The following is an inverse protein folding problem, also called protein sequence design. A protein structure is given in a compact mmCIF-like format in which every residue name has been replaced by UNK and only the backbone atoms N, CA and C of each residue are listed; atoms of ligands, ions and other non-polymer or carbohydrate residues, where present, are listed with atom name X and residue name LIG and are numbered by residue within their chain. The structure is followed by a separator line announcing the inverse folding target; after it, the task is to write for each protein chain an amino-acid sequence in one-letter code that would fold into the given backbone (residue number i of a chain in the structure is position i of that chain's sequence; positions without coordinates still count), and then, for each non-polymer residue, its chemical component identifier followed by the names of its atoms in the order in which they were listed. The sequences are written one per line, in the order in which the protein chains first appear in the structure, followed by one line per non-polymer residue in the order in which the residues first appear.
data_IF_128425920042
#
_entry.id   IF_128425920042
#
_cell.length_a   1.000
_cell.length_b   1.000
_cell.length_c   1.000
_cell.angle_alpha   90.00
_cell.angle_beta   90.00
_cell.angle_gamma   90.00
#
_symmetry.space_group_name_H-M   'P 1'
#
loop_
_entity.id
_entity.type
_entity.pdbx_description
1 polymer ?
#
# COMPACT_ATOMS: atom_id res chain seq x y z
N UNK A 1 12.24 -14.82 28.32
CA UNK A 1 13.19 -14.14 27.10
C UNK A 1 12.18 -14.86 25.96
N UNK A 2 11.20 -15.62 26.33
CA UNK A 2 10.49 -16.55 25.38
C UNK A 2 9.66 -16.29 24.05
N UNK A 3 8.72 -15.40 24.45
CA UNK A 3 7.58 -14.95 23.81
C UNK A 3 7.97 -13.73 22.75
N UNK A 4 8.67 -12.38 23.32
CA UNK A 4 8.81 -11.60 22.97
C UNK A 4 9.92 -11.30 22.08
N UNK A 5 10.47 -11.89 21.69
CA UNK A 5 11.89 -12.17 20.41
C UNK A 5 11.09 -12.89 19.76
N UNK A 6 10.21 -14.04 19.32
CA UNK A 6 9.11 -14.60 18.19
C UNK A 6 8.25 -13.88 17.94
N UNK A 7 7.55 -13.13 18.58
CA UNK A 7 6.60 -12.02 17.79
C UNK A 7 7.71 -11.08 16.98
N UNK A 8 8.49 -10.26 17.55
CA UNK A 8 9.54 -9.64 16.57
C UNK A 8 9.52 -10.15 15.47
N UNK A 9 10.17 -11.34 15.95
CA UNK A 9 10.77 -11.76 13.95
C UNK A 9 9.42 -12.29 13.21
N UNK A 10 8.59 -12.61 14.10
CA UNK A 10 6.94 -12.65 12.81
C UNK A 10 7.01 -11.19 11.81
N UNK A 11 7.27 -10.50 12.85
CA UNK A 11 6.86 -8.83 12.39
C UNK A 11 8.00 -8.67 11.43
N UNK A 12 9.04 -8.69 11.38
CA UNK A 12 10.61 -8.38 10.66
C UNK A 12 10.11 -9.07 9.75
N UNK A 13 9.26 -10.09 9.19
CA UNK A 13 8.93 -11.28 8.07
C UNK A 13 7.77 -10.76 7.39
N UNK A 14 6.43 -10.81 7.89
CA UNK A 14 4.99 -10.44 7.40
C UNK A 14 5.25 -9.09 6.96
N UNK A 15 5.64 -8.18 7.58
CA UNK A 15 5.17 -6.51 7.10
C UNK A 15 5.89 -6.25 5.47
N UNK A 16 6.73 -7.07 5.74
CA UNK A 16 7.35 -7.03 4.20
C UNK A 16 6.18 -7.55 3.04
N UNK A 17 6.09 -8.30 3.42
CA UNK A 17 4.97 -9.31 2.24
C UNK A 17 3.59 -8.47 2.32
N UNK A 18 2.84 -8.20 3.56
CA UNK A 18 2.08 -7.49 3.65
C UNK A 18 2.05 -6.10 3.01
N UNK A 19 2.94 -5.44 3.13
CA UNK A 19 3.30 -4.16 2.15
C UNK A 19 3.25 -4.75 0.23
N UNK A 20 3.91 -5.74 0.08
CA UNK A 20 4.23 -5.88 -1.37
C UNK A 20 2.61 -6.52 -1.76
N UNK A 21 2.22 -7.08 -0.78
CA UNK A 21 0.75 -7.43 -1.38
C UNK A 21 -0.39 -6.02 -0.92
N UNK A 22 -0.27 -5.29 -0.50
CA UNK A 22 -1.37 -4.13 -0.69
C UNK A 22 -0.47 -3.10 -1.75
N UNK A 23 0.67 -3.12 -2.26
CA UNK A 23 1.20 -2.69 -3.56
C UNK A 23 0.75 -3.19 -4.46
N UNK A 24 0.30 -4.39 -4.72
CA UNK A 24 -0.36 -5.13 -5.57
C UNK A 24 -1.69 -5.17 -6.00
N UNK A 25 -2.40 -4.78 -4.84
CA UNK A 25 -3.74 -4.68 -5.09
C UNK A 25 -4.22 -2.97 -5.53
N UNK A 26 -3.33 -2.11 -5.01
CA UNK A 26 -3.28 -0.70 -4.99
C UNK A 26 -3.05 -0.63 -6.75
N UNK A 27 -2.13 -1.09 -7.65
CA UNK A 27 -1.31 -1.24 -9.09
C UNK A 27 -2.95 -1.61 -9.73
N UNK A 28 -3.40 -2.95 -9.32
CA UNK A 28 -4.27 -3.79 -9.67
C UNK A 28 -6.04 -3.08 -10.01
N UNK A 29 -6.37 -2.32 -8.66
CA UNK A 29 -7.67 -1.69 -8.71
C UNK A 29 -7.41 -0.08 -9.62
N UNK A 30 -5.93 0.22 -9.50
CA UNK A 30 -6.10 1.39 -10.50
C UNK A 30 -5.97 1.30 -11.87
N UNK A 31 -5.78 -0.20 -12.25
CA UNK A 31 -6.04 -0.72 -13.81
C UNK A 31 -7.62 -0.88 -13.78
N UNK A 32 -7.93 -1.65 -12.84
CA UNK A 32 -9.72 -1.75 -12.83
C UNK A 32 -10.60 -0.78 -13.08
N UNK A 33 -10.23 0.23 -12.23
CA UNK A 33 -10.64 1.65 -12.44
C UNK A 33 -10.73 2.66 -13.12
N UNK A 34 -8.99 2.27 -14.51
CA UNK A 34 -8.94 2.91 -15.62
C UNK A 34 -10.22 1.80 -16.61
N UNK A 35 -9.82 0.83 -16.39
CA UNK A 35 -10.61 0.32 -17.79
C UNK A 35 -12.61 0.36 -17.83
N UNK A 36 -12.61 0.30 -16.19
CA UNK A 36 -14.04 0.83 -16.03
C UNK A 36 -14.39 2.34 -16.24
N UNK A 37 -13.57 3.17 -16.16
CA UNK A 37 -14.17 4.64 -16.76
C UNK A 37 -14.11 4.82 -18.57
N UNK A 38 -12.74 3.80 -18.90
CA UNK A 38 -13.00 3.72 -20.35
C UNK A 38 -14.40 2.71 -20.78
N UNK A 39 -14.50 1.86 -20.36
CA UNK A 39 -15.97 1.10 -20.89
C UNK A 39 -17.04 2.33 -20.61
N UNK A 40 -17.33 3.02 -19.63
CA UNK A 40 -18.66 3.42 -19.42
C UNK A 40 -18.87 4.90 -19.91
N UNK A 41 -17.63 4.88 -20.35
CA UNK A 41 -17.53 6.61 -21.17
C UNK A 41 -17.22 7.97 -20.09
N UNK A 42 -16.57 7.84 -18.55
CA UNK A 42 -16.41 8.56 -17.97
C UNK A 42 -15.93 9.85 -18.66
N UNK A 43 -15.88 10.91 -18.67
CA UNK A 43 -15.40 12.40 -19.08
C UNK A 43 -13.69 11.90 -19.05
N UNK A 44 -12.93 12.10 -19.64
CA UNK A 44 -11.72 11.94 -19.63
C UNK A 44 -10.83 12.93 -18.08
N UNK A 45 -11.13 14.41 -18.34
CA UNK A 45 -10.60 15.10 -17.17
C UNK A 45 -11.37 14.73 -15.87
N UNK A 46 -12.48 14.17 -15.72
CA UNK A 46 -13.03 13.84 -14.03
C UNK A 46 -11.86 12.84 -13.71
N UNK A 47 -12.11 11.09 -14.74
CA UNK A 47 -11.26 10.04 -14.86
C UNK A 47 -9.68 10.74 -14.48
N UNK A 48 -9.49 11.19 -14.65
CA UNK A 48 -7.85 11.50 -14.48
C UNK A 48 -7.65 11.76 -13.18
N UNK A 49 -8.35 13.21 -12.58
CA UNK A 49 -8.53 13.84 -11.31
C UNK A 49 -8.28 12.62 -10.13
N UNK A 50 -9.68 11.57 -10.48
CA UNK A 50 -9.67 11.12 -9.15
C UNK A 50 -8.82 9.13 -9.30
N UNK A 51 -7.83 8.97 -10.40
CA UNK A 51 -7.05 8.26 -10.43
C UNK A 51 -5.69 8.77 -9.98
N UNK A 52 -5.07 10.47 -10.11
CA UNK A 52 -4.33 11.18 -9.41
C UNK A 52 -4.83 11.09 -7.52
N UNK A 53 -5.63 11.20 -7.63
CA UNK A 53 -6.04 11.67 -5.94
C UNK A 53 -5.83 9.67 -5.80
N UNK A 54 -6.69 9.20 -6.25
CA UNK A 54 -6.35 7.71 -5.65
C UNK A 54 -4.58 7.15 -5.53
N UNK A 55 -4.09 7.04 -6.59
CA UNK A 55 -2.44 6.83 -6.78
C UNK A 55 -1.53 7.87 -5.16
N UNK A 56 -2.30 9.02 -4.85
CA UNK A 56 -1.55 10.13 -4.31
C UNK A 56 -1.95 9.86 -2.54
N UNK A 57 -3.03 9.28 -2.03
CA UNK A 57 -3.61 8.38 -1.27
C UNK A 57 -3.04 7.04 -1.17
N UNK A 58 -2.97 6.03 -2.01
CA UNK A 58 -2.23 4.81 -1.71
C UNK A 58 -0.84 5.08 -1.74
N UNK A 59 -0.10 5.90 -2.41
CA UNK A 59 1.66 6.12 -2.05
C UNK A 59 1.58 6.82 -1.01
N UNK A 60 0.64 7.87 0.01
CA UNK A 60 1.13 8.07 0.94
C UNK A 60 1.03 7.01 2.74
N UNK A 61 -0.14 5.94 1.70
CA UNK A 61 -0.46 5.17 3.35
C UNK A 61 0.78 3.89 3.02
N UNK A 62 1.09 3.31 1.45
CA UNK A 62 2.26 2.87 1.50
C UNK A 62 3.35 3.42 2.90
N UNK A 63 3.78 4.76 2.33
CA UNK A 63 4.87 5.28 2.69
C UNK A 63 4.81 5.36 4.07
N UNK A 64 3.60 5.07 5.02
CA UNK A 64 3.43 5.70 6.24
C UNK A 64 3.52 4.45 6.82
N UNK A 65 3.25 3.16 6.00
CA UNK A 65 3.14 1.54 6.12
C UNK A 65 4.95 1.59 6.64
N UNK A 66 5.76 2.13 5.47
CA UNK A 66 7.17 1.50 5.43
C UNK A 66 7.71 2.43 6.00
N UNK A 67 7.35 3.70 6.51
CA UNK A 67 8.08 4.69 7.67
C UNK A 67 7.77 3.91 9.17
N UNK A 68 6.81 3.46 9.35
CA UNK A 68 6.52 3.29 10.49
C UNK A 68 7.33 1.31 10.76
N UNK A 69 7.50 0.83 9.71
CA UNK A 69 8.16 -0.62 9.42
C UNK A 69 9.81 -0.43 10.12
N UNK A 70 10.29 1.14 9.18
CA UNK A 70 11.47 1.56 9.43
C UNK A 70 11.69 1.69 10.81
N UNK A 71 10.76 2.81 11.26
CA UNK A 71 10.89 2.83 13.22
C UNK A 71 10.97 1.74 13.92
N UNK A 72 9.83 1.15 13.99
CA UNK A 72 10.11 -0.45 14.46
C UNK A 72 10.86 -1.26 14.36
N UNK A 73 11.66 -1.27 13.29
CA UNK A 73 12.79 -2.05 13.55
C UNK A 73 14.02 -1.43 13.79
N UNK A 74 14.32 0.03 13.93
CA UNK A 74 15.27 0.84 14.40
C UNK A 74 15.46 0.85 16.17
N UNK A 75 13.63 0.75 16.83
CA UNK A 75 13.79 1.13 17.82
C UNK A 75 13.92 -0.54 18.74
N UNK A 76 13.61 -1.86 17.66
CA UNK A 76 13.98 -2.96 18.28
C UNK A 76 14.67 -3.79 18.13
N UNK A 77 15.43 -2.79 17.77
CA UNK A 77 17.48 -3.55 17.75
C UNK A 77 18.24 -2.61 18.29
#
# INVERSE_FOLDING_TARGET
MGSAGSIIGIIEVAMPIIFFVWLLVFLILGFILKYHWRRYGVEIPKSKKIAVIYFIVGFVLLAGMLASYIYFVATTR
#
